data_IF_031946205782
#
_entry.id   IF_031946205782
#
_cell.length_a   1.000
_cell.length_b   1.000
_cell.length_c   1.000
_cell.angle_alpha   90.00
_cell.angle_beta   90.00
_cell.angle_gamma   90.00
#
_symmetry.space_group_name_H-M   'P 1'
#
loop_
_entity.id
_entity.type
_entity.pdbx_description
1 polymer ?
#
# COMPACT_ATOMS: atom_id res chain seq x y z
N UNK A 1 -18.16 -37.83 55.42
CA UNK A 1 -19.36 -37.81 56.45
C UNK A 1 -19.70 -36.05 56.18
N UNK A 2 -21.24 -35.95 55.64
CA UNK A 2 -21.96 -34.89 55.87
C UNK A 2 -22.00 -33.63 55.32
N UNK A 3 -22.70 -33.80 53.51
CA UNK A 3 -23.15 -32.99 52.65
C UNK A 3 -24.18 -31.57 53.33
N UNK A 4 -23.85 -30.62 53.85
CA UNK A 4 -24.39 -29.51 53.89
C UNK A 4 -24.91 -28.66 52.60
N UNK A 5 -26.31 -28.88 52.42
CA UNK A 5 -26.89 -27.97 51.00
C UNK A 5 -27.15 -26.71 51.79
N UNK A 6 -26.58 -25.52 51.21
CA UNK A 6 -27.52 -24.24 51.61
C UNK A 6 -28.03 -23.97 49.86
N UNK A 7 -29.48 -23.69 50.20
CA UNK A 7 -30.56 -23.13 48.90
C UNK A 7 -30.39 -22.24 49.45
N UNK A 8 -30.25 -20.77 48.76
CA UNK A 8 -30.48 -19.92 48.55
C UNK A 8 -31.02 -19.24 47.53
N UNK A 9 -32.30 -18.81 48.48
CA UNK A 9 -33.58 -18.43 47.98
C UNK A 9 -33.47 -17.06 46.85
N UNK A 10 -33.41 -17.39 45.35
CA UNK A 10 -33.32 -15.27 45.06
C UNK A 10 -34.67 -15.41 44.82
N UNK A 11 -35.29 -14.18 45.79
CA UNK A 11 -36.50 -13.54 45.42
C UNK A 11 -35.93 -12.66 43.62
N UNK A 12 -36.23 -13.27 42.98
CA UNK A 12 -36.54 -12.41 41.78
C UNK A 12 -37.12 -10.80 42.06
N UNK A 13 -36.97 -9.58 42.46
CA UNK A 13 -37.88 -8.45 42.17
C UNK A 13 -37.50 -8.06 40.74
N UNK A 14 -38.73 -8.33 40.18
CA UNK A 14 -38.84 -7.93 38.79
C UNK A 14 -38.99 -6.08 39.12
N UNK A 15 -37.81 -5.70 38.88
CA UNK A 15 -38.49 -3.72 38.83
C UNK A 15 -38.98 -4.03 37.35
N UNK A 16 -39.97 -2.99 37.45
CA UNK A 16 -40.82 -2.72 36.00
C UNK A 16 -39.89 -1.72 35.35
N UNK A 17 -39.46 -2.68 33.85
CA UNK A 17 -39.13 -1.50 32.81
C UNK A 17 -39.49 -1.10 32.68
N UNK A 18 -38.99 0.58 32.82
CA UNK A 18 -40.10 1.74 32.60
C UNK A 18 -39.86 1.72 30.89
N UNK A 19 -40.59 1.30 30.22
CA UNK A 19 -40.74 1.57 29.12
C UNK A 19 -40.06 2.89 28.50
N UNK A 20 -39.22 2.98 27.70
CA UNK A 20 -38.89 4.60 27.50
C UNK A 20 -39.63 5.26 26.40
N UNK A 21 -40.29 6.12 26.80
CA UNK A 21 -41.17 7.08 25.34
C UNK A 21 -40.64 6.41 23.96
N UNK A 22 -41.41 6.33 22.89
CA UNK A 22 -40.83 6.09 21.59
C UNK A 22 -41.09 7.48 21.53
N UNK A 23 -39.86 7.39 20.59
CA UNK A 23 -39.11 8.90 20.36
C UNK A 23 -40.09 9.00 18.55
N UNK A 24 -41.18 9.86 18.68
CA UNK A 24 -41.27 9.61 17.04
C UNK A 24 -41.15 11.11 16.62
N UNK A 25 -41.05 11.00 15.38
CA UNK A 25 -40.80 11.90 14.25
C UNK A 25 -41.78 13.44 14.03
N UNK A 26 -41.49 14.23 14.75
CA UNK A 26 -42.82 15.25 14.82
C UNK A 26 -42.63 16.31 13.82
N UNK A 27 -41.26 16.22 13.33
CA UNK A 27 -41.01 17.47 12.25
C UNK A 27 -39.57 16.94 11.07
N UNK A 28 -39.63 17.44 10.16
CA UNK A 28 -38.11 16.67 9.25
C UNK A 28 -37.60 17.83 8.76
N UNK A 29 -36.56 18.04 9.02
CA UNK A 29 -36.13 19.71 7.96
C UNK A 29 -34.50 19.12 7.21
N UNK A 30 -34.89 19.79 6.00
CA UNK A 30 -33.41 19.79 5.01
C UNK A 30 -33.20 20.97 4.88
N UNK A 31 -31.51 20.85 5.07
CA UNK A 31 -30.29 22.03 4.90
C UNK A 31 -29.26 21.87 3.64
N UNK A 32 -29.11 22.26 2.80
CA UNK A 32 -28.04 22.31 1.94
C UNK A 32 -28.02 21.85 0.70
N UNK A 33 -29.49 21.61 0.65
CA UNK A 33 -30.21 21.47 -0.66
C UNK A 33 -30.60 23.19 -1.45
N UNK A 34 -29.92 23.06 -2.74
CA UNK A 34 -29.76 24.37 -3.69
C UNK A 34 -30.79 24.10 -4.73
N UNK A 35 -30.82 23.04 -5.71
CA UNK A 35 -31.79 22.65 -6.43
C UNK A 35 -32.67 21.69 -6.49
N UNK A 36 -32.56 20.54 -5.15
CA UNK A 36 -33.60 19.63 -5.09
C UNK A 36 -34.53 19.87 -3.98
N UNK A 37 -35.91 20.16 -4.52
CA UNK A 37 -36.81 20.30 -3.33
C UNK A 37 -36.76 19.43 -1.82
N UNK A 38 -37.17 19.84 -0.64
CA UNK A 38 -37.12 19.31 0.40
C UNK A 38 -37.92 18.09 0.69
N UNK A 39 -39.02 18.04 -0.23
CA UNK A 39 -39.77 16.77 -0.21
C UNK A 39 -39.51 15.48 -1.04
N UNK A 40 -38.49 16.36 -2.00
CA UNK A 40 -37.97 15.15 -2.81
C UNK A 40 -36.72 14.21 -1.96
N UNK A 41 -35.93 15.14 -1.15
CA UNK A 41 -35.07 14.48 -0.19
C UNK A 41 -35.74 13.83 0.87
N UNK A 42 -37.04 14.49 1.27
CA UNK A 42 -37.80 13.38 2.24
C UNK A 42 -38.14 12.15 1.99
N UNK A 43 -38.83 12.39 0.81
CA UNK A 43 -39.13 10.99 -0.26
C UNK A 43 -38.04 10.14 -0.21
N UNK A 44 -36.49 10.58 -0.52
CA UNK A 44 -35.26 9.81 -0.72
C UNK A 44 -35.29 9.26 0.58
N UNK A 45 -34.86 9.73 1.65
CA UNK A 45 -35.17 9.24 3.14
C UNK A 45 -35.40 8.12 3.56
N UNK A 46 -37.00 7.91 2.60
CA UNK A 46 -37.75 7.23 3.35
C UNK A 46 -38.73 7.49 4.64
N UNK A 47 -38.18 8.71 5.39
CA UNK A 47 -38.77 8.85 6.30
C UNK A 47 -39.90 9.88 6.69
N UNK A 48 -40.83 9.71 7.55
CA UNK A 48 -42.32 10.43 7.54
C UNK A 48 -42.62 10.90 8.77
N UNK A 49 -43.27 11.85 9.17
CA UNK A 49 -43.33 13.07 10.07
C UNK A 49 -44.68 11.82 10.65
N UNK A 50 -44.77 11.46 11.95
CA UNK A 50 -45.56 10.62 13.04
C UNK A 50 -44.72 8.78 13.30
N UNK A 51 -43.65 8.95 12.24
CA UNK A 51 -43.32 7.34 12.22
C UNK A 51 -41.88 7.17 13.68
N UNK A 52 -42.29 6.19 14.19
CA UNK A 52 -41.23 5.94 15.25
C UNK A 52 -39.88 5.74 14.95
N UNK A 53 -39.07 6.50 15.78
CA UNK A 53 -37.50 6.97 15.13
C UNK A 53 -36.65 5.77 15.97
N UNK A 54 -35.67 5.27 15.38
CA UNK A 54 -34.72 4.51 15.88
C UNK A 54 -33.39 5.12 15.42
N UNK A 55 -32.41 4.67 16.29
CA UNK A 55 -30.81 5.23 15.59
C UNK A 55 -30.48 4.02 14.46
N UNK A 56 -30.79 3.05 14.47
CA UNK A 56 -30.78 1.73 12.88
C UNK A 56 -31.88 2.75 11.61
N UNK A 57 -32.66 3.10 12.21
CA UNK A 57 -33.76 4.08 11.04
C UNK A 57 -33.40 5.16 10.58
N UNK A 58 -32.53 5.75 11.45
CA UNK A 58 -32.08 7.10 10.48
C UNK A 58 -30.42 6.84 9.91
N UNK A 59 -29.74 5.76 10.16
CA UNK A 59 -28.64 5.23 9.57
C UNK A 59 -29.23 4.35 8.45
N UNK A 60 -30.58 4.10 8.37
CA UNK A 60 -30.80 3.27 6.49
C UNK A 60 -31.55 4.77 5.93
N UNK A 61 -32.03 5.66 6.48
CA UNK A 61 -32.45 6.93 5.80
C UNK A 61 -31.06 7.49 5.13
N UNK A 62 -30.18 7.42 5.79
CA UNK A 62 -28.96 8.20 5.80
C UNK A 62 -28.34 7.55 4.30
N UNK A 63 -28.22 6.30 4.33
CA UNK A 63 -27.72 5.25 3.22
C UNK A 63 -28.71 5.30 2.35
N UNK A 64 -29.53 5.24 2.30
CA UNK A 64 -30.61 5.57 1.12
C UNK A 64 -30.55 6.89 0.39
N UNK A 65 -30.33 7.70 1.32
CA UNK A 65 -29.78 9.20 0.22
C UNK A 65 -28.85 9.13 0.19
N UNK A 66 -27.36 8.35 0.41
CA UNK A 66 -26.33 8.23 -0.01
C UNK A 66 -26.36 7.31 -1.69
N UNK A 67 -26.88 6.55 -1.56
CA UNK A 67 -27.79 5.61 -2.93
C UNK A 67 -27.86 6.33 -3.89
N UNK A 68 -28.83 6.92 -3.74
CA UNK A 68 -29.38 8.45 -4.56
C UNK A 68 -28.20 8.72 -5.42
N UNK A 69 -27.13 8.74 -5.57
CA UNK A 69 -25.81 9.48 -6.06
C UNK A 69 -25.89 10.69 -6.18
N UNK A 70 -27.00 11.87 -5.98
CA UNK A 70 -27.66 13.26 -5.88
C UNK A 70 -26.63 14.02 -4.89
N UNK A 71 -26.61 13.74 -3.89
CA UNK A 71 -25.53 14.47 -2.96
C UNK A 71 -23.96 13.49 -2.44
N UNK A 72 -23.44 14.32 -2.26
CA UNK A 72 -21.65 14.32 -1.61
C UNK A 72 -21.47 14.00 -0.53
N UNK A 73 -22.31 14.79 0.30
CA UNK A 73 -21.98 14.35 1.83
C UNK A 73 -23.51 14.14 2.51
N UNK A 74 -23.97 13.62 3.28
CA UNK A 74 -25.09 13.19 3.61
C UNK A 74 -25.11 13.01 5.56
N UNK A 75 -25.54 13.81 6.43
CA UNK A 75 -25.46 13.92 7.84
C UNK A 75 -27.69 13.75 8.22
N UNK A 76 -27.58 12.50 8.71
CA UNK A 76 -29.04 12.46 9.33
C UNK A 76 -28.86 12.99 10.77
N UNK A 77 -29.45 13.57 11.59
CA UNK A 77 -29.34 13.99 13.19
C UNK A 77 -30.74 14.25 13.59
N UNK A 78 -30.46 13.60 14.96
CA UNK A 78 -32.05 13.77 15.65
C UNK A 78 -31.91 14.94 16.79
N UNK A 79 -32.85 15.55 16.97
CA UNK A 79 -32.83 16.73 17.99
C UNK A 79 -34.21 16.98 18.40
N UNK A 80 -34.19 16.67 20.25
CA UNK A 80 -35.34 17.59 20.64
C UNK A 80 -36.15 18.34 20.11
N UNK A 81 -37.35 18.29 19.82
CA UNK A 81 -38.11 19.41 19.07
C UNK A 81 -38.68 20.46 20.44
N UNK A 82 -38.87 20.00 21.59
CA UNK A 82 -39.52 20.86 22.44
C UNK A 82 -38.64 19.98 23.89
N UNK A 83 -38.33 20.84 24.76
CA UNK A 83 -38.12 20.57 26.54
C UNK A 83 -39.11 20.00 27.28
N UNK A 84 -40.26 19.83 26.81
CA UNK A 84 -41.47 19.79 27.33
C UNK A 84 -41.63 18.08 27.01
N UNK A 85 -41.81 17.72 25.97
CA UNK A 85 -42.11 16.12 25.52
C UNK A 85 -40.80 15.91 24.59
N UNK A 86 -39.95 14.79 25.33
CA UNK A 86 -38.47 14.15 24.79
C UNK A 86 -39.19 13.35 23.99
N UNK A 87 -40.25 12.62 23.59
CA UNK A 87 -40.47 12.29 22.31
C UNK A 87 -41.12 12.45 21.39
N UNK A 88 -40.94 13.46 21.15
CA UNK A 88 -41.31 14.58 19.85
C UNK A 88 -39.84 14.79 19.14
N UNK A 89 -39.23 14.44 18.06
CA UNK A 89 -37.78 14.95 17.46
C UNK A 89 -38.17 15.30 16.30
N UNK A 90 -37.35 16.08 15.97
CA UNK A 90 -37.08 17.05 15.04
C UNK A 90 -35.75 16.25 14.28
N UNK A 91 -36.29 15.76 13.49
CA UNK A 91 -35.40 14.83 12.03
C UNK A 91 -34.34 15.95 11.25
N UNK A 92 -33.08 16.48 11.82
CA UNK A 92 -32.31 17.56 10.58
C UNK A 92 -31.76 16.41 9.56
N UNK A 93 -31.95 16.58 8.39
CA UNK A 93 -31.20 15.92 6.99
C UNK A 93 -30.28 17.14 6.47
N UNK A 94 -29.24 17.27 6.41
CA UNK A 94 -27.97 17.96 6.31
C UNK A 94 -27.39 17.54 5.12
N UNK A 95 -27.81 17.85 3.85
CA UNK A 95 -26.99 17.74 2.52
C UNK A 95 -25.96 18.33 1.70
N UNK A 96 -25.11 18.09 0.59
CA UNK A 96 -24.33 18.54 0.18
C UNK A 96 -24.74 18.28 -0.97
N UNK A 97 -25.15 18.81 -1.98
CA UNK A 97 -25.68 18.27 -3.61
C UNK A 97 -24.40 18.36 -4.08
N UNK A 98 -24.11 16.97 -5.31
CA UNK A 98 -23.33 17.17 -5.88
C UNK A 98 -23.37 17.85 -7.27
N UNK A 99 -22.06 18.77 -7.92
CA UNK A 99 -22.22 18.98 -8.90
C UNK A 99 -22.50 18.99 -10.25
N UNK A 100 -23.60 19.65 -10.90
CA UNK A 100 -23.87 19.03 -11.58
C UNK A 100 -26.02 17.80 -11.63
N UNK A 101 -26.24 17.75 -10.22
CA UNK A 101 -27.42 17.69 -9.89
C UNK A 101 -28.76 18.97 -10.65
N UNK A 102 -29.74 18.51 -11.18
CA UNK A 102 -30.90 19.37 -11.12
C UNK A 102 -32.19 18.61 -10.95
N UNK A 103 -33.00 19.61 -10.34
CA UNK A 103 -34.61 18.87 -10.64
C UNK A 103 -34.80 18.29 -11.26
N UNK A 104 -34.68 18.75 -12.89
CA UNK A 104 -35.13 17.97 -14.13
C UNK A 104 -33.72 16.48 -14.39
N UNK A 105 -32.96 16.90 -13.91
CA UNK A 105 -31.88 15.74 -14.04
C UNK A 105 -30.90 15.08 -12.75
N UNK A 106 -31.65 14.36 -12.19
CA UNK A 106 -30.84 14.03 -10.72
C UNK A 106 -29.87 13.31 -11.05
N UNK A 107 -29.67 12.64 -12.23
CA UNK A 107 -28.19 12.52 -12.47
C UNK A 107 -27.15 13.01 -12.12
N UNK A 108 -25.81 12.61 -11.28
CA UNK A 108 -24.96 13.50 -11.89
C UNK A 108 -24.02 13.35 -13.53
N UNK A 109 -23.87 14.32 -13.63
CA UNK A 109 -23.09 14.80 -15.31
C UNK A 109 -21.81 13.64 -15.43
N UNK A 110 -21.59 13.43 -16.68
CA UNK A 110 -20.66 12.15 -16.65
C UNK A 110 -19.33 13.07 -16.38
N UNK A 111 -18.69 13.86 -16.65
CA UNK A 111 -17.98 15.07 -15.84
C UNK A 111 -17.43 14.82 -14.61
N UNK A 112 -18.85 15.62 -13.40
CA UNK A 112 -18.79 15.02 -12.27
C UNK A 112 -18.80 13.31 -11.65
N UNK A 113 -19.14 12.04 -12.48
CA UNK A 113 -18.95 10.80 -12.39
C UNK A 113 -17.78 10.46 -12.54
N UNK A 114 -17.02 11.09 -13.77
CA UNK A 114 -15.78 10.52 -13.56
C UNK A 114 -14.67 11.20 -12.81
N UNK A 115 -15.16 12.51 -12.26
CA UNK A 115 -14.08 12.97 -11.42
C UNK A 115 -13.85 12.35 -10.12
N UNK A 116 -15.46 12.14 -9.64
CA UNK A 116 -15.79 11.10 -8.50
C UNK A 116 -15.41 10.16 -8.32
N UNK A 117 -14.96 8.90 -9.54
CA UNK A 117 -14.37 7.76 -9.83
C UNK A 117 -13.07 8.13 -10.12
N UNK A 118 -12.54 8.73 -10.00
CA UNK A 118 -11.20 9.06 -9.89
C UNK A 118 -10.05 9.52 -8.56
N UNK A 119 -9.71 8.00 -8.21
CA UNK A 119 -8.24 8.67 -7.09
C UNK A 119 -7.20 9.21 -7.46
N UNK A 120 -7.05 10.23 -6.86
CA UNK A 120 -5.30 10.55 -7.53
C UNK A 120 -4.39 10.57 -6.65
N UNK A 121 -3.40 10.30 -6.76
CA UNK A 121 -2.37 9.57 -5.54
C UNK A 121 -0.98 9.96 -6.08
N UNK A 122 -0.36 10.71 -5.56
CA UNK A 122 1.24 11.30 -5.83
C UNK A 122 1.79 10.18 -6.09
N UNK A 123 2.70 10.17 -6.86
CA UNK A 123 3.96 9.55 -6.53
C UNK A 123 5.19 10.34 -6.47
N UNK A 124 5.92 9.97 -5.44
CA UNK A 124 7.08 10.38 -4.95
C UNK A 124 7.96 9.24 -4.62
N UNK A 125 9.28 9.12 -5.15
CA UNK A 125 10.15 8.22 -4.73
C UNK A 125 11.43 9.00 -4.85
N UNK A 126 12.35 8.64 -3.91
CA UNK A 126 14.13 8.77 -4.19
C UNK A 126 14.48 7.46 -4.62
N UNK A 127 15.34 6.76 -6.15
CA UNK A 127 16.31 5.71 -5.77
C UNK A 127 17.93 6.00 -5.79
N UNK A 128 18.38 5.45 -4.93
CA UNK A 128 19.85 5.90 -5.30
C UNK A 128 20.90 5.61 -6.41
N UNK A 129 21.00 6.42 -7.34
CA UNK A 129 21.87 6.09 -8.50
C UNK A 129 20.85 6.62 -9.97
N UNK A 130 19.59 6.22 -9.51
CA UNK A 130 18.63 6.94 -10.38
C UNK A 130 17.80 8.78 -10.07
N UNK A 131 17.73 8.80 -9.13
CA UNK A 131 17.33 10.25 -8.67
C UNK A 131 15.79 10.43 -8.09
N UNK A 132 15.82 11.36 -7.95
CA UNK A 132 13.97 11.64 -8.03
C UNK A 132 13.16 11.15 -8.83
N UNK A 133 11.62 10.39 -8.51
CA UNK A 133 10.76 9.88 -9.65
C UNK A 133 9.50 11.11 -8.82
N UNK A 134 8.68 11.67 -9.50
CA UNK A 134 8.05 12.18 -9.10
C UNK A 134 6.85 12.10 -10.08
N UNK A 135 5.38 12.25 -9.84
CA UNK A 135 4.34 12.09 -10.76
C UNK A 135 2.83 11.96 -9.92
N UNK A 136 1.97 11.71 -10.55
CA UNK A 136 0.53 10.96 -10.57
C UNK A 136 0.73 9.72 -10.83
N UNK A 137 -0.95 9.08 -10.11
CA UNK A 137 -1.15 8.09 -10.60
C UNK A 137 -3.33 8.02 -10.31
N UNK A 138 -3.47 8.30 -11.47
CA UNK A 138 -4.73 8.18 -11.48
C UNK A 138 -5.81 6.69 -10.66
N UNK A 139 -6.34 6.19 -10.59
CA UNK A 139 -6.62 5.08 -10.08
C UNK A 139 -8.61 5.22 -10.42
N UNK A 140 -9.20 4.39 -11.22
CA UNK A 140 -10.66 3.66 -11.20
C UNK A 140 -10.89 2.63 -10.80
N UNK A 141 -11.62 3.08 -9.33
CA UNK A 141 -12.54 1.83 -8.72
C UNK A 141 -13.53 1.21 -9.40
N UNK A 142 -13.64 -0.22 -9.74
CA UNK A 142 -14.79 -1.17 -9.41
C UNK A 142 -14.98 -1.45 -11.57
N UNK A 143 -14.04 -0.67 -11.87
CA UNK A 143 -13.74 -0.84 -13.73
C UNK A 143 -14.48 -2.02 -14.60
N UNK A 144 -14.57 -3.24 -13.78
CA UNK A 144 -14.40 -4.64 -14.72
C UNK A 144 -15.23 -5.43 -13.23
N UNK A 145 -16.14 -4.91 -12.48
CA UNK A 145 -16.38 -5.33 -11.58
C UNK A 145 -16.01 -4.99 -10.04
N UNK A 146 -16.63 -5.87 -9.01
CA UNK A 146 -16.59 -5.26 -7.35
C UNK A 146 -14.59 -6.08 -6.97
N UNK A 147 -14.41 -4.80 -6.43
CA UNK A 147 -12.48 -5.18 -6.26
C UNK A 147 -11.53 -4.96 -7.07
N UNK A 148 -12.59 -4.64 -8.33
CA UNK A 148 -11.08 -3.93 -9.16
C UNK A 148 -10.69 -3.01 -9.30
N UNK A 149 -9.28 -2.59 -9.74
CA UNK A 149 -9.02 -1.44 -9.97
C UNK A 149 -8.04 -1.03 -11.38
N UNK A 150 -8.81 0.08 -12.19
CA UNK A 150 -7.65 0.45 -13.28
C UNK A 150 -6.85 1.86 -13.34
N UNK A 151 -5.33 1.76 -13.00
CA UNK A 151 -4.84 3.12 -13.14
C UNK A 151 -3.84 2.74 -13.79
N UNK A 152 -3.24 4.24 -13.88
CA UNK A 152 -2.27 4.84 -14.72
C UNK A 152 -1.38 6.18 -14.44
N UNK A 153 -0.21 5.30 -13.82
CA UNK A 153 0.93 5.86 -13.61
C UNK A 153 1.93 6.49 -14.13
N UNK A 154 2.03 8.07 -13.93
CA UNK A 154 2.87 8.31 -15.17
C UNK A 154 3.92 9.21 -14.17
N UNK A 155 5.16 9.50 -14.29
CA UNK A 155 5.98 9.54 -13.33
C UNK A 155 7.58 10.21 -14.67
N UNK A 156 7.90 11.16 -14.19
CA UNK A 156 9.07 12.26 -14.42
C UNK A 156 10.53 12.14 -13.63
N UNK A 157 11.65 12.48 -13.71
CA UNK A 157 12.76 12.44 -13.31
C UNK A 157 13.40 11.34 -13.31
N UNK A 158 14.12 10.70 -12.44
CA UNK A 158 14.98 9.96 -12.68
C UNK A 158 14.88 8.48 -13.18
N UNK A 159 13.84 8.46 -13.00
CA UNK A 159 12.95 6.94 -13.82
C UNK A 159 11.44 8.16 -14.48
N UNK A 160 11.67 7.56 -15.69
CA UNK A 160 10.65 8.61 -16.54
C UNK A 160 9.68 6.99 -17.39
N UNK A 161 8.12 6.88 -16.42
CA UNK A 161 7.14 5.67 -16.78
C UNK A 161 5.67 6.59 -16.75
N UNK A 162 5.15 5.60 -18.06
CA UNK A 162 3.84 5.99 -18.40
C UNK A 162 3.19 4.52 -18.04
N UNK A 163 2.01 3.85 -17.69
CA UNK A 163 1.48 2.95 -17.83
C UNK A 163 -0.20 2.73 -17.59
N UNK A 164 -0.52 1.62 -17.93
CA UNK A 164 -1.94 0.96 -17.35
C UNK A 164 -1.58 -0.24 -16.40
N UNK A 165 -1.86 -0.32 -15.58
CA UNK A 165 -2.03 -1.33 -14.32
C UNK A 165 -3.82 -1.62 -14.45
N UNK A 166 -4.52 -2.92 -14.37
CA UNK A 166 -5.73 -3.39 -14.03
C UNK A 166 -5.10 -4.59 -13.01
N UNK A 167 -5.86 -4.46 -11.86
CA UNK A 167 -5.79 -5.27 -10.75
C UNK A 167 -7.42 -5.91 -10.15
N UNK A 168 -7.48 -6.97 -9.93
CA UNK A 168 -8.95 -7.34 -9.33
C UNK A 168 -8.74 -8.32 -8.24
N UNK A 169 -9.38 -8.25 -6.99
CA UNK A 169 -9.36 -9.01 -5.81
C UNK A 169 -10.28 -10.52 -6.10
N UNK A 170 -10.83 -11.64 -6.13
CA UNK A 170 -11.25 -12.66 -5.53
C UNK A 170 -11.30 -13.20 -4.22
N UNK A 171 -12.36 -13.79 -4.12
CA UNK A 171 -12.72 -14.82 -2.64
C UNK A 171 -12.28 -13.84 -1.48
N UNK A 172 -13.15 -13.05 -1.35
CA UNK A 172 -12.81 -12.03 -0.14
C UNK A 172 -11.89 -11.69 0.16
N UNK A 173 -10.98 -11.08 -1.19
CA UNK A 173 -9.13 -10.95 -1.47
C UNK A 173 -8.26 -11.99 -0.85
N UNK A 174 -8.87 -13.04 -1.00
CA UNK A 174 -7.66 -14.19 -0.83
C UNK A 174 -6.96 -14.16 -2.16
N UNK A 175 -7.84 -13.75 -3.45
CA UNK A 175 -6.94 -14.16 -4.72
C UNK A 175 -6.97 -12.57 -5.32
N UNK A 176 -5.89 -12.57 -5.52
CA UNK A 176 -5.70 -10.95 -6.61
C UNK A 176 -4.60 -11.68 -7.99
N UNK A 177 -5.12 -10.79 -9.13
CA UNK A 177 -4.97 -10.64 -10.49
C UNK A 177 -4.65 -9.68 -10.91
N UNK A 178 -3.55 -9.44 -11.42
CA UNK A 178 -3.20 -8.41 -12.52
C UNK A 178 -2.46 -8.09 -13.86
N UNK A 179 -2.96 -7.34 -14.11
CA UNK A 179 -2.08 -7.29 -15.67
C UNK A 179 -1.77 -6.13 -15.45
N UNK A 180 -0.33 -5.59 -16.62
CA UNK A 180 -0.47 -4.35 -16.80
C UNK A 180 0.92 -3.85 -18.00
N UNK A 181 0.57 -2.73 -18.42
CA UNK A 181 1.76 -2.52 -19.55
C UNK A 181 2.77 -1.27 -18.89
N UNK A 182 3.86 -1.20 -19.28
CA UNK A 182 4.36 -0.09 -18.95
C UNK A 182 5.15 0.18 -20.09
N UNK A 183 5.54 1.42 -20.14
CA UNK A 183 7.06 2.28 -20.85
C UNK A 183 7.88 2.70 -20.01
N UNK A 184 8.94 2.52 -19.67
CA UNK A 184 10.36 3.17 -18.40
C UNK A 184 11.02 3.15 -19.33
N UNK A 185 12.06 4.08 -19.08
CA UNK A 185 13.23 4.65 -19.50
C UNK A 185 13.91 5.41 -17.82
N UNK A 186 14.90 4.66 -18.03
CA UNK A 186 16.42 5.09 -16.59
C UNK A 186 17.36 4.97 -17.31
N UNK A 187 18.50 5.50 -16.69
CA UNK A 187 20.34 5.33 -16.76
C UNK A 187 20.47 4.37 -15.81
N UNK A 188 21.07 3.04 -16.19
CA UNK A 188 21.86 1.98 -15.35
C UNK A 188 23.06 2.57 -14.78
N UNK A 189 22.98 2.91 -13.31
CA UNK A 189 23.99 3.82 -12.42
C UNK A 189 24.96 2.95 -12.95
N UNK A 190 25.35 1.74 -13.02
CA UNK A 190 26.72 1.00 -13.17
C UNK A 190 26.92 0.91 -14.50
N UNK A 191 26.09 0.99 -15.76
CA UNK A 191 26.89 1.04 -17.12
C UNK A 191 26.80 1.82 -17.54
N UNK A 192 26.41 3.35 -16.96
CA UNK A 192 25.72 4.51 -17.42
C UNK A 192 24.90 4.39 -18.66
N UNK A 193 24.00 3.65 -18.97
CA UNK A 193 23.55 3.43 -20.44
C UNK A 193 22.43 3.86 -19.60
N UNK A 194 21.52 3.87 -20.97
CA UNK A 194 20.27 4.24 -20.89
C UNK A 194 19.44 2.68 -21.09
N UNK A 195 18.54 2.75 -20.07
CA UNK A 195 17.54 1.33 -20.12
C UNK A 195 16.14 1.59 -20.61
N UNK A 196 15.91 1.43 -21.30
CA UNK A 196 14.42 1.71 -22.12
C UNK A 196 13.21 0.29 -22.22
N UNK A 197 12.55 0.38 -21.30
CA UNK A 197 11.56 -0.98 -21.78
C UNK A 197 10.52 -0.71 -21.60
N UNK A 198 9.74 -1.38 -22.93
CA UNK A 198 8.23 -1.68 -22.93
C UNK A 198 7.91 -2.93 -22.42
N UNK A 199 6.90 -3.37 -21.44
CA UNK A 199 6.84 -4.73 -20.89
C UNK A 199 5.13 -4.65 -20.98
N UNK A 200 4.90 -5.56 -20.84
CA UNK A 200 3.34 -6.19 -20.28
C UNK A 200 3.93 -7.38 -19.26
N UNK A 201 2.90 -7.26 -17.99
CA UNK A 201 3.34 -7.48 -16.95
C UNK A 201 2.23 -8.32 -16.61
N UNK A 202 1.87 -9.87 -15.97
CA UNK A 202 0.93 -10.40 -15.71
C UNK A 202 0.96 -11.26 -14.18
N UNK A 203 0.23 -10.70 -13.20
CA UNK A 203 0.96 -11.79 -11.76
C UNK A 203 -0.37 -12.26 -11.08
N UNK A 204 -0.69 -13.39 -10.26
CA UNK A 204 -1.77 -13.54 -9.67
C UNK A 204 -1.26 -14.36 -8.44
N UNK A 205 -2.00 -14.07 -7.32
CA UNK A 205 -0.99 -14.33 -5.94
C UNK A 205 -2.64 -15.22 -5.37
N UNK A 206 -2.22 -16.16 -4.70
CA UNK A 206 -3.38 -16.82 -3.44
C UNK A 206 -2.99 -16.69 -2.13
N UNK A 207 -3.50 -16.44 -1.38
CA UNK A 207 -3.31 -16.00 0.26
C UNK A 207 -3.96 -17.60 0.77
N UNK A 208 -3.05 -18.28 0.74
CA UNK A 208 -3.45 -19.82 1.66
C UNK A 208 -3.40 -19.50 2.94
N UNK A 209 -2.80 -18.47 3.77
CA UNK A 209 -3.22 -18.09 5.20
C UNK A 209 -3.10 -16.59 5.31
N UNK A 210 -3.38 -15.74 6.38
CA UNK A 210 -3.22 -14.39 6.20
C UNK A 210 -1.91 -13.63 6.15
N UNK A 211 -0.90 -14.28 6.37
CA UNK A 211 1.00 -14.37 6.61
C UNK A 211 1.26 -14.67 5.23
N UNK A 212 0.72 -15.46 4.26
CA UNK A 212 1.31 -16.57 3.35
C UNK A 212 0.64 -16.42 1.87
N UNK A 213 1.58 -15.99 1.25
CA UNK A 213 0.49 -15.79 -0.63
C UNK A 213 1.73 -16.87 -1.21
N UNK A 214 1.01 -17.07 -1.94
CA UNK A 214 1.93 -17.87 -3.26
C UNK A 214 1.57 -17.50 -4.78
N UNK A 215 1.90 -17.27 -5.42
CA UNK A 215 1.90 -16.95 -6.61
C UNK A 215 2.83 -17.32 -7.43
N UNK A 216 2.13 -16.96 -9.30
CA UNK A 216 2.82 -16.73 -10.39
C UNK A 216 2.72 -15.57 -11.01
N UNK A 217 3.94 -15.21 -11.36
CA UNK A 217 3.83 -14.46 -12.67
C UNK A 217 5.00 -14.35 -14.39
N UNK A 218 4.36 -14.00 -14.96
CA UNK A 218 5.44 -13.32 -16.12
C UNK A 218 5.27 -12.43 -17.15
N UNK A 219 6.36 -12.33 -17.23
CA UNK A 219 6.44 -10.78 -18.12
C UNK A 219 7.02 -11.01 -19.44
N UNK A 220 6.90 -10.11 -20.32
CA UNK A 220 6.89 -9.68 -22.01
C UNK A 220 7.58 -8.30 -22.07
N UNK A 221 9.27 -8.14 -22.15
CA UNK A 221 9.54 -7.05 -22.46
C UNK A 221 10.72 -6.60 -23.35
N UNK A 222 10.40 -5.64 -24.44
CA UNK A 222 11.22 -4.89 -25.23
C UNK A 222 12.32 -4.24 -24.64
N UNK A 223 13.74 -4.51 -24.64
CA UNK A 223 14.46 -3.67 -24.13
C UNK A 223 15.67 -2.79 -24.94
N UNK A 224 15.47 -1.77 -24.85
CA UNK A 224 16.89 -0.88 -25.08
C UNK A 224 17.60 -0.71 -24.22
N UNK A 225 18.91 -1.17 -24.66
CA UNK A 225 20.21 -0.89 -23.52
C UNK A 225 21.26 -0.18 -24.24
N UNK A 226 22.22 0.65 -23.49
CA UNK A 226 22.55 1.60 -24.13
C UNK A 226 22.70 1.92 -25.67
N UNK A 227 23.90 1.61 -26.47
CA UNK A 227 23.77 2.45 -27.99
C UNK A 227 23.63 1.12 -29.19
N UNK A 228 23.85 -0.92 -28.38
CA UNK A 228 23.69 -1.29 -29.17
C UNK A 228 22.95 -2.75 -29.05
N UNK A 229 22.25 -2.71 -27.67
CA UNK A 229 21.83 -4.04 -27.12
C UNK A 229 20.02 -3.50 -27.53
N UNK A 230 19.34 -4.39 -28.47
CA UNK A 230 17.75 -4.44 -28.19
C UNK A 230 17.71 -5.87 -28.67
N UNK A 231 16.60 -6.40 -27.35
CA UNK A 231 16.24 -7.76 -27.66
C UNK A 231 15.10 -7.76 -26.57
N UNK A 232 14.28 -8.86 -27.20
CA UNK A 232 12.73 -9.17 -26.50
C UNK A 232 13.26 -10.36 -25.50
N UNK A 233 12.42 -9.65 -24.34
CA UNK A 233 13.02 -10.47 -22.87
C UNK A 233 11.95 -11.48 -22.69
N UNK A 234 11.58 -12.33 -22.37
CA UNK A 234 10.48 -13.34 -21.33
C UNK A 234 10.71 -14.31 -20.13
N UNK A 235 10.46 -13.44 -19.14
CA UNK A 235 10.48 -14.02 -18.05
C UNK A 235 9.23 -14.41 -17.33
N UNK A 236 9.11 -15.81 -16.66
CA UNK A 236 7.97 -16.52 -16.00
C UNK A 236 8.11 -17.50 -14.98
N UNK A 237 7.68 -17.61 -13.82
CA UNK A 237 7.95 -18.27 -12.44
C UNK A 237 7.05 -17.89 -11.71
N UNK A 238 7.08 -18.76 -10.44
CA UNK A 238 6.65 -18.90 -9.08
C UNK A 238 7.16 -18.31 -7.69
N UNK A 239 6.33 -17.49 -7.19
CA UNK A 239 6.68 -16.84 -5.89
C UNK A 239 6.02 -17.53 -4.72
N UNK A 240 6.77 -17.05 -3.28
CA UNK A 240 5.73 -16.93 -2.52
C UNK A 240 6.18 -15.97 -1.60
N UNK A 241 5.68 -15.10 -1.14
CA UNK A 241 5.33 -13.80 0.06
C UNK A 241 4.84 -14.33 1.61
N UNK A 242 5.97 -14.18 2.56
CA UNK A 242 5.98 -14.26 3.58
C UNK A 242 5.28 -12.84 4.24
N UNK A 243 4.48 -12.50 5.08
CA UNK A 243 4.63 -11.09 6.10
C UNK A 243 3.74 -11.23 7.13
N UNK A 244 4.56 -11.04 8.17
CA UNK A 244 3.14 -11.10 9.33
C UNK A 244 3.56 -9.78 9.77
N UNK A 245 4.10 -8.50 9.48
CA UNK A 245 4.28 -7.28 10.12
C UNK A 245 2.68 -6.85 9.48
N UNK A 246 2.18 -6.15 10.68
CA UNK A 246 0.91 -5.76 11.10
C UNK A 246 1.32 -3.85 11.02
N UNK A 247 2.19 -3.61 11.12
CA UNK A 247 2.62 -2.38 10.76
C UNK A 247 3.96 -2.16 9.43
N UNK A 248 3.91 -1.95 8.26
CA UNK A 248 4.97 -2.09 7.63
C UNK A 248 5.76 -0.87 7.42
N UNK A 249 5.54 0.35 8.15
CA UNK A 249 6.35 1.60 8.48
C UNK A 249 7.56 1.19 9.44
N UNK A 250 6.90 0.54 10.65
CA UNK A 250 7.38 0.38 11.88
C UNK A 250 7.56 -1.16 12.29
N UNK A 251 7.76 -2.22 11.68
CA UNK A 251 7.89 -3.39 11.72
C UNK A 251 8.19 -3.95 13.65
N UNK A 252 7.92 -4.93 14.27
CA UNK A 252 8.30 -5.22 14.95
C UNK A 252 8.16 -6.67 15.67
N UNK A 253 9.00 -7.81 15.87
CA UNK A 253 9.18 -9.55 15.77
C UNK A 253 7.81 -9.41 14.72
N UNK A 254 8.17 -9.06 13.88
CA UNK A 254 7.60 -9.84 12.35
C UNK A 254 9.00 -10.35 11.01
N UNK A 255 8.11 -10.77 10.36
CA UNK A 255 9.07 -11.13 9.04
C UNK A 255 8.29 -10.89 7.95
N UNK A 256 9.10 -10.43 7.10
CA UNK A 256 8.53 -10.16 5.48
C UNK A 256 9.59 -10.71 4.58
N UNK A 257 9.24 -11.87 4.33
CA UNK A 257 10.22 -12.59 2.75
C UNK A 257 9.23 -12.56 1.57
N UNK A 258 9.87 -12.46 0.39
CA UNK A 258 9.69 -12.78 -1.41
C UNK A 258 10.78 -13.56 -1.52
N UNK A 259 10.28 -15.03 -2.05
CA UNK A 259 11.24 -15.58 -2.71
C UNK A 259 10.36 -16.30 -3.77
N UNK A 260 11.48 -16.07 -4.75
CA UNK A 260 10.65 -16.47 -6.31
C UNK A 260 11.69 -17.15 -7.37
N UNK A 261 11.47 -18.13 -8.32
CA UNK A 261 12.31 -18.34 -9.20
C UNK A 261 11.41 -18.15 -10.76
N UNK A 262 12.27 -17.84 -11.37
CA UNK A 262 12.01 -17.44 -13.11
C UNK A 262 12.64 -17.82 -13.88
N UNK A 263 12.49 -18.28 -15.07
CA UNK A 263 12.75 -18.79 -16.27
C UNK A 263 12.96 -17.56 -17.19
N UNK A 264 14.11 -16.73 -17.65
CA UNK A 264 14.04 -15.68 -18.35
C UNK A 264 15.08 -15.58 -19.55
N UNK A 265 14.03 -15.72 -20.76
CA UNK A 265 14.56 -15.61 -21.66
C UNK A 265 14.68 -14.28 -22.77
N UNK A 266 15.84 -15.03 -23.29
CA UNK A 266 16.20 -13.53 -24.26
C UNK A 266 17.17 -14.56 -25.41
N UNK A 267 17.06 -13.29 -26.58
CA UNK A 267 17.62 -13.98 -27.70
C UNK A 267 19.00 -14.51 -27.76
N UNK A 268 20.06 -14.13 -27.09
CA UNK A 268 21.17 -15.35 -26.97
C UNK A 268 20.70 -16.40 -26.31
N UNK A 269 19.77 -16.24 -25.27
CA UNK A 269 19.46 -17.72 -24.46
C UNK A 269 18.76 -18.05 -23.21
N UNK A 270 18.96 -18.51 -22.56
CA UNK A 270 18.16 -18.29 -20.98
C UNK A 270 18.70 -18.93 -20.01
N UNK A 271 18.38 -18.36 -19.26
CA UNK A 271 18.91 -18.50 -17.24
C UNK A 271 17.68 -18.70 -16.47
N UNK A 272 18.04 -19.42 -16.08
CA UNK A 272 16.98 -19.76 -14.29
C UNK A 272 17.47 -18.63 -13.74
N UNK A 273 16.66 -17.98 -13.05
CA UNK A 273 16.88 -16.49 -12.39
C UNK A 273 16.06 -16.83 -10.62
N UNK A 274 16.70 -17.54 -9.66
CA UNK A 274 15.80 -17.45 -7.98
C UNK A 274 16.36 -15.82 -7.25
N UNK A 275 15.28 -15.45 -6.55
CA UNK A 275 15.25 -14.52 -5.91
C UNK A 275 14.93 -14.72 -4.76
N UNK A 276 15.57 -13.78 -3.64
CA UNK A 276 15.12 -14.08 -2.21
C UNK A 276 15.19 -12.21 -1.34
N UNK A 277 14.43 -11.89 -1.02
CA UNK A 277 14.57 -10.49 -0.16
C UNK A 277 14.16 -11.37 1.24
N UNK A 278 14.64 -11.26 2.23
CA UNK A 278 13.86 -11.36 3.48
C UNK A 278 14.67 -10.78 4.67
N UNK A 279 13.57 -10.10 5.27
CA UNK A 279 13.87 -8.91 6.57
C UNK A 279 13.13 -9.73 7.39
N UNK A 280 13.94 -9.58 8.82
CA UNK A 280 13.08 -9.91 10.16
C UNK A 280 13.36 -8.74 11.14
N UNK A 281 12.82 -8.45 12.16
CA UNK A 281 12.19 -7.71 13.12
C UNK A 281 12.48 -7.85 14.64
N UNK A 282 13.09 -7.93 15.42
CA UNK A 282 13.23 -8.31 16.67
C UNK A 282 13.26 -7.07 17.67
N UNK A 283 12.19 -6.67 18.45
CA UNK A 283 12.05 -6.18 19.37
C UNK A 283 13.39 -6.30 20.41
N UNK A 284 14.14 -5.59 20.98
CA UNK A 284 14.86 -6.12 21.88
C UNK A 284 14.62 -5.18 23.13
N UNK A 285 14.90 -4.21 23.10
CA UNK A 285 14.49 -3.21 24.38
C UNK A 285 13.47 -1.63 24.20
N UNK A 286 12.53 -1.97 25.12
CA UNK A 286 11.41 -0.76 25.12
C UNK A 286 10.75 -0.50 23.44
N UNK A 287 10.84 0.34 22.57
CA UNK A 287 10.79 0.26 21.42
C UNK A 287 11.89 0.21 20.23
N UNK A 288 13.02 0.02 20.90
CA UNK A 288 14.43 -0.49 20.08
C UNK A 288 14.30 -1.62 19.09
N UNK A 289 14.35 -1.43 17.82
CA UNK A 289 14.30 -2.80 16.84
C UNK A 289 15.68 -3.02 16.14
N UNK A 290 15.70 -4.63 16.34
CA UNK A 290 16.84 -4.75 15.62
C UNK A 290 16.29 -6.04 14.46
N UNK A 291 16.54 -4.93 13.04
CA UNK A 291 16.18 -4.99 12.08
C UNK A 291 17.24 -6.20 11.02
N UNK A 292 17.17 -6.78 10.42
CA UNK A 292 17.66 -7.65 9.62
C UNK A 292 17.43 -8.13 8.42
N UNK A 293 18.30 -7.72 7.27
CA UNK A 293 18.08 -8.40 5.50
C UNK A 293 19.04 -8.97 5.38
N UNK A 294 18.07 -9.94 4.30
CA UNK A 294 19.39 -10.96 4.00
C UNK A 294 18.73 -10.33 2.25
N UNK A 295 19.37 -10.45 1.20
CA UNK A 295 19.10 -10.37 -0.75
C UNK A 295 20.07 -11.63 -1.27
N UNK A 296 19.51 -12.80 -1.34
CA UNK A 296 20.10 -13.26 -2.89
C UNK A 296 19.22 -13.32 -4.06
N UNK A 297 20.25 -13.03 -5.00
CA UNK A 297 19.83 -13.33 -6.27
C UNK A 297 20.81 -14.26 -7.40
N UNK A 298 19.85 -15.37 -7.30
CA UNK A 298 21.26 -16.31 -8.27
C UNK A 298 20.70 -16.69 -9.41
N UNK A 299 21.78 -17.00 -10.71
CA UNK A 299 21.03 -17.05 -11.90
C UNK A 299 22.58 -18.55 -12.61
N UNK A 300 21.72 -19.19 -13.06
CA UNK A 300 22.22 -20.43 -13.86
C UNK A 300 23.26 -19.98 -14.68
N UNK A 301 22.71 -19.11 -15.43
CA UNK A 301 23.10 -18.87 -16.59
C UNK A 301 23.67 -17.16 -17.04
N UNK A 302 24.70 -16.89 -17.84
CA UNK A 302 24.76 -15.23 -17.98
C UNK A 302 23.64 -14.63 -18.18
N UNK A 303 23.85 -13.55 -17.79
CA UNK A 303 22.65 -12.49 -17.90
C UNK A 303 23.21 -11.72 -18.57
N UNK A 304 22.37 -10.93 -19.97
CA UNK A 304 22.47 -9.70 -20.37
C UNK A 304 22.55 -8.46 -19.51
N UNK A 305 23.50 -7.41 -19.72
CA UNK A 305 23.45 -6.04 -19.10
C UNK A 305 22.01 -5.58 -18.17
N UNK A 306 21.24 -5.79 -19.23
CA UNK A 306 19.91 -5.43 -18.59
C UNK A 306 19.30 -5.67 -17.22
N UNK A 307 19.72 -7.45 -17.30
CA UNK A 307 19.31 -8.31 -16.03
C UNK A 307 20.30 -8.67 -15.19
N UNK A 308 21.24 -7.75 -15.30
CA UNK A 308 22.40 -7.97 -14.14
C UNK A 308 22.03 -7.39 -12.56
N UNK A 309 22.18 -8.18 -11.86
CA UNK A 309 21.80 -7.19 -10.73
C UNK A 309 22.92 -6.29 -10.03
N UNK A 310 23.05 -5.51 -9.24
CA UNK A 310 23.29 -4.13 -9.42
C UNK A 310 23.84 -4.20 -7.53
N UNK A 311 24.98 -4.29 -6.79
CA UNK A 311 25.56 -4.57 -5.35
C UNK A 311 26.05 -2.44 -5.66
N UNK A 312 25.65 -1.85 -4.31
CA UNK A 312 25.92 -0.37 -3.75
C UNK A 312 24.62 0.25 -3.52
N UNK A 313 24.82 1.17 -2.50
CA UNK A 313 23.67 2.35 -2.51
C UNK A 313 22.93 1.98 -1.49
N UNK A 314 21.98 2.70 -1.10
CA UNK A 314 21.07 2.40 0.21
C UNK A 314 20.19 0.90 0.43
N UNK A 315 20.00 0.39 -1.03
CA UNK A 315 19.20 -1.23 -1.02
C UNK A 315 19.85 -2.22 -0.63
N UNK A 316 21.02 -2.19 -1.08
CA UNK A 316 22.00 -3.42 -0.69
C UNK A 316 23.23 -3.24 -0.38
N UNK A 317 24.03 -1.90 -0.32
CA UNK A 317 25.80 -1.73 0.25
C UNK A 317 25.82 -0.33 0.57
N UNK A 318 25.32 0.05 1.37
CA UNK A 318 25.78 1.58 1.99
C UNK A 318 27.17 1.68 2.51
N UNK A 319 27.81 2.69 2.43
CA UNK A 319 28.87 2.70 2.31
C UNK A 319 29.52 2.88 0.39
N UNK A 320 28.97 2.50 -0.19
CA UNK A 320 29.36 2.67 -1.89
C UNK A 320 28.26 3.18 -2.89
N UNK A 321 28.84 3.47 -3.65
CA UNK A 321 27.57 4.26 -4.58
C UNK A 321 26.69 3.10 -5.45
N UNK A 322 25.55 3.47 -5.66
CA UNK A 322 24.64 2.80 -6.47
C UNK A 322 25.16 2.27 -7.19
N UNK A 323 25.01 0.84 -7.66
CA UNK A 323 25.31 0.13 -8.89
C UNK A 323 26.93 0.36 -9.05
N UNK A 324 27.96 0.38 -8.04
CA UNK A 324 28.92 -0.23 -7.28
C UNK A 324 29.44 -1.32 -8.39
N UNK A 325 29.07 -2.20 -7.98
CA UNK A 325 29.19 -3.54 -8.82
C UNK A 325 27.87 -4.09 -9.34
N UNK A 326 28.07 -4.86 -10.86
CA UNK A 326 27.21 -5.84 -11.17
C UNK A 326 27.39 -7.38 -11.38
N UNK A 327 26.71 -8.10 -11.13
CA UNK A 327 26.70 -9.53 -11.94
C UNK A 327 25.32 -10.10 -12.21
N UNK A 328 25.92 -11.32 -12.45
CA UNK A 328 24.84 -12.63 -12.79
C UNK A 328 23.84 -12.85 -11.61
N UNK A 329 24.32 -12.79 -10.50
CA UNK A 329 24.28 -13.19 -9.33
C UNK A 329 24.31 -12.17 -7.91
N UNK A 330 23.73 -12.19 -6.91
CA UNK A 330 24.12 -10.94 -5.74
C UNK A 330 24.00 -11.69 -4.53
N UNK A 331 24.67 -11.43 -3.41
CA UNK A 331 24.41 -11.56 -2.47
C UNK A 331 24.57 -10.61 -1.31
N UNK A 332 23.61 -9.71 -0.42
CA UNK A 332 23.80 -9.04 0.46
C UNK A 332 23.04 -9.07 1.76
N UNK A 333 23.72 -8.37 2.45
CA UNK A 333 22.97 -8.90 3.87
C UNK A 333 22.89 -7.37 4.54
N UNK A 334 22.28 -7.21 5.82
CA UNK A 334 22.25 -5.67 6.72
C UNK A 334 21.80 -5.80 7.91
N UNK A 335 22.43 -5.60 9.50
CA UNK A 335 21.88 -6.01 10.32
C UNK A 335 21.81 -3.91 11.01
N UNK A 336 20.49 -4.09 11.28
CA UNK A 336 20.27 -2.45 11.96
C UNK A 336 19.69 -2.26 12.88
N UNK A 337 20.34 -1.65 13.96
CA UNK A 337 19.50 -1.36 15.61
C UNK A 337 18.86 0.17 15.03
N UNK A 338 17.67 0.03 15.15
CA UNK A 338 16.69 1.09 15.42
C UNK A 338 16.35 1.76 16.64
N UNK A 339 16.74 2.70 17.03
CA UNK A 339 16.01 3.30 18.20
C UNK A 339 15.54 4.65 17.89
N UNK A 340 13.73 4.48 18.03
CA UNK A 340 12.70 5.57 17.56
C UNK A 340 13.00 6.42 19.13
N UNK A 341 12.31 7.93 18.94
CA UNK A 341 12.88 8.65 19.91
C UNK A 341 11.46 8.94 20.32
N UNK A 342 11.35 10.07 21.48
CA UNK A 342 9.87 10.62 22.00
C UNK A 342 9.42 11.28 20.60
N UNK A 343 8.53 10.96 20.09
CA UNK A 343 7.70 12.38 19.09
C UNK A 343 6.72 13.18 19.92
N UNK A 344 6.61 14.18 19.94
CA UNK A 344 5.50 15.06 20.12
C UNK A 344 4.07 14.62 18.86
N UNK A 345 4.84 14.63 18.34
CA UNK A 345 3.48 13.89 17.11
C UNK A 345 2.93 12.69 16.94
N UNK A 346 1.77 12.44 17.35
CA UNK A 346 1.39 11.29 17.18
C UNK A 346 1.17 10.32 15.98
N UNK A 347 1.04 11.31 15.09
CA UNK A 347 1.59 10.38 13.54
C UNK A 347 2.71 10.63 12.86
N UNK A 348 3.67 10.93 13.50
CA UNK A 348 5.17 10.75 13.52
C UNK A 348 5.69 10.11 14.02
N UNK A 349 6.41 8.94 13.93
CA UNK A 349 8.02 8.74 13.82
C UNK A 349 9.23 9.56 13.57
N UNK A 350 10.17 9.23 14.33
CA UNK A 350 11.65 9.19 14.33
C UNK A 350 12.38 9.01 14.85
N UNK A 351 13.86 8.71 14.38
CA UNK A 351 14.84 7.77 15.38
C UNK A 351 15.62 7.92 14.87
N UNK A 352 16.85 7.23 15.25
CA UNK A 352 18.67 6.50 14.60
C UNK A 352 18.56 5.49 14.89
N UNK A 353 19.45 5.33 13.80
CA UNK A 353 20.12 4.09 13.71
C UNK A 353 21.21 3.75 13.46
N UNK A 354 21.92 2.58 13.77
CA UNK A 354 23.11 2.17 13.29
C UNK A 354 23.37 0.87 12.42
N UNK A 355 23.92 0.65 11.63
CA UNK A 355 24.12 -0.47 10.34
C UNK A 355 25.50 -0.88 10.28
N UNK A 356 25.31 -2.11 10.19
CA UNK A 356 26.57 -2.73 9.34
C UNK A 356 25.97 -4.48 8.12
N UNK A 357 26.69 -3.37 6.82
CA UNK A 357 26.06 -4.09 5.69
C UNK A 357 27.20 -4.86 5.09
N UNK A 358 26.73 -5.91 4.15
CA UNK A 358 28.21 -6.66 3.62
C UNK A 358 27.25 -7.36 1.89
N UNK A 359 28.20 -7.28 1.60
CA UNK A 359 27.72 -7.82 -0.16
C UNK A 359 28.73 -7.96 -0.89
N UNK A 360 28.55 -9.12 -2.36
CA UNK A 360 28.80 -8.99 -3.38
C UNK A 360 28.22 -9.68 -4.43
N UNK A 361 28.55 -9.33 -5.69
CA UNK A 361 28.28 -9.87 -6.91
C UNK A 361 29.24 -10.84 -7.59
N UNK A 362 28.36 -11.63 -8.67
CA UNK A 362 29.39 -12.79 -9.48
C UNK A 362 28.83 -13.16 -10.74
N UNK A 363 29.72 -13.62 -11.40
CA UNK A 363 29.41 -14.20 -12.69
C UNK A 363 28.57 -15.42 -12.37
N UNK A 364 28.00 -16.49 -13.31
CA UNK A 364 27.49 -17.09 -13.30
C UNK A 364 28.61 -18.05 -13.49
N UNK A 365 28.42 -19.46 -12.82
CA UNK A 365 29.06 -21.02 -13.01
C UNK A 365 30.58 -20.79 -11.88
N UNK A 366 30.51 -19.57 -10.82
CA UNK A 366 31.26 -19.14 -9.95
C UNK A 366 30.78 -19.62 -8.46
N UNK A 367 31.59 -19.85 -7.62
CA UNK A 367 31.05 -20.08 -6.22
C UNK A 367 30.71 -18.74 -5.86
N UNK A 368 29.24 -18.44 -4.47
CA UNK A 368 29.21 -17.89 -3.69
C UNK A 368 31.11 -17.46 -2.64
N UNK A 369 31.17 -18.86 -2.16
CA UNK A 369 31.90 -19.06 -0.90
C UNK A 369 33.22 -18.51 -1.40
N UNK A 370 33.83 -18.71 -2.88
CA UNK A 370 35.06 -17.81 -3.06
C UNK A 370 34.89 -16.30 -3.48
N UNK A 371 33.63 -15.56 -3.35
CA UNK A 371 33.99 -13.95 -3.82
C UNK A 371 34.14 -13.45 -2.38
N UNK A 372 35.16 -12.17 -2.52
CA UNK A 372 34.86 -11.16 -1.62
C UNK A 372 33.66 -10.55 -0.50
N UNK A 373 33.28 -10.40 0.03
CA UNK A 373 32.31 -9.37 0.82
C UNK A 373 32.81 -8.14 0.60
N UNK A 374 32.23 -6.83 0.16
CA UNK A 374 32.93 -6.04 0.77
C UNK A 374 31.83 -5.60 1.77
N UNK A 375 31.59 -4.82 2.60
CA UNK A 375 31.26 -4.32 3.83
C UNK A 375 31.46 -2.19 3.97
N UNK A 376 30.13 -1.73 4.88
CA UNK A 376 29.91 -0.71 4.64
C UNK A 376 29.25 -0.76 6.76
N UNK A 377 29.81 0.27 7.08
CA UNK A 377 29.23 0.37 8.37
C UNK A 377 28.74 1.92 8.74
N UNK A 378 27.87 2.29 9.04
CA UNK A 378 27.19 3.52 9.29
C UNK A 378 26.28 3.26 10.53
N UNK A 379 25.57 5.02 10.49
CA UNK A 379 24.43 5.14 10.96
C UNK A 379 23.41 6.41 10.32
N UNK A 380 22.43 6.78 10.92
CA UNK A 380 21.47 7.64 10.11
C UNK A 380 20.28 7.60 11.05
N UNK A 381 19.52 8.65 10.19
CA UNK A 381 18.27 8.89 11.21
C UNK A 381 16.82 8.28 10.17
N UNK A 382 15.84 8.47 10.68
CA UNK A 382 14.73 8.02 10.22
C UNK A 382 13.31 8.41 10.53
N UNK A 383 12.67 8.81 9.27
CA UNK A 383 11.61 9.24 10.14
C UNK A 383 9.89 8.48 9.07
N UNK A 384 9.07 8.47 9.61
CA UNK A 384 8.05 8.02 9.41
C UNK A 384 7.13 8.59 9.43
N UNK A 385 6.15 9.19 8.58
CA UNK A 385 4.77 10.27 8.62
C UNK A 385 3.58 9.54 7.77
N UNK A 386 2.23 8.64 8.75
CA UNK A 386 1.37 8.13 7.58
C UNK A 386 1.95 7.00 6.52
N UNK A 387 2.01 7.53 5.29
CA UNK A 387 2.88 6.66 4.31
C UNK A 387 3.75 6.79 3.91
N UNK A 388 4.49 8.29 4.63
CA UNK A 388 5.81 8.81 3.77
C UNK A 388 6.85 7.85 4.75
N UNK A 389 7.87 7.48 4.17
CA UNK A 389 9.16 6.75 4.71
C UNK A 389 10.41 7.81 4.22
N UNK A 390 11.24 8.42 4.87
CA UNK A 390 12.52 9.38 4.90
C UNK A 390 13.85 8.07 6.22
N UNK A 391 14.82 7.56 5.39
CA UNK A 391 16.12 7.51 5.59
C UNK A 391 17.29 8.17 4.86
N UNK A 392 18.04 9.36 6.76
CA UNK A 392 19.38 9.33 5.68
C UNK A 392 20.48 9.07 6.48
N UNK A 393 21.11 8.43 5.35
CA UNK A 393 22.28 7.73 6.26
C UNK A 393 23.71 8.21 6.05
N UNK A 394 24.66 7.93 6.96
CA UNK A 394 26.09 8.48 6.43
C UNK A 394 26.71 6.87 6.86
N UNK A 395 27.49 6.40 5.38
CA UNK A 395 27.99 4.93 5.40
C UNK A 395 29.53 4.99 5.22
N UNK A 396 30.50 4.25 5.58
CA UNK A 396 31.72 4.46 5.62
C UNK A 396 31.86 2.72 4.78
N UNK A 397 32.19 3.10 3.97
CA UNK A 397 33.31 1.49 3.25
C UNK A 397 34.38 1.02 3.99
N UNK A 398 34.58 -0.11 3.37
CA UNK A 398 36.17 -0.65 4.06
C UNK A 398 37.28 -0.04 3.45
N UNK A 399 37.09 0.71 2.25
CA UNK A 399 38.51 1.82 1.69
C UNK A 399 37.31 2.48 1.22
N UNK A 400 37.85 3.85 1.29
CA UNK A 400 37.59 5.25 0.58
C UNK A 400 36.77 6.02 1.34
N UNK A 401 35.97 7.11 0.71
CA UNK A 401 35.31 8.21 2.18
C UNK A 401 33.75 7.54 1.91
N UNK A 402 33.14 8.08 3.59
CA UNK A 402 32.20 8.03 3.15
C UNK A 402 31.23 8.31 2.31
N UNK A 403 29.70 7.96 2.65
CA UNK A 403 28.79 8.81 1.72
C UNK A 403 27.34 8.39 2.36
N UNK A 404 26.78 9.53 2.05
CA UNK A 404 25.22 9.96 2.66
C UNK A 404 24.13 9.57 1.21
N UNK A 405 23.37 8.81 2.08
CA UNK A 405 22.50 7.78 1.39
C UNK A 405 21.01 7.93 1.68
N UNK A 406 20.23 8.22 0.93
CA UNK A 406 18.92 8.83 0.96
C UNK A 406 18.03 7.53 1.00
N UNK A 407 17.00 7.33 1.58
CA UNK A 407 16.13 6.57 1.08
C UNK A 407 14.24 7.37 1.35
N UNK A 408 14.19 7.34 0.63
CA UNK A 408 12.55 7.94 0.75
C UNK A 408 11.70 7.11 -0.29
N UNK A 409 10.47 7.48 -0.05
CA UNK A 409 9.03 6.69 -0.74
C UNK A 409 7.91 6.41 0.41
N UNK A 410 6.70 6.64 -0.35
CA UNK A 410 5.68 5.78 0.18
C UNK A 410 5.07 4.32 0.28
N UNK A 411 4.76 4.08 1.34
CA UNK A 411 4.38 2.50 1.93
C UNK A 411 2.63 2.41 1.91
N UNK A 412 2.09 2.13 1.19
CA UNK A 412 1.06 1.67 1.20
C UNK A 412 1.07 0.50 1.27
#
# INVERSE_FOLDING_TARGET
MRRILLAVLLMAGGAPCLAQPQETIGEIRVHGNHTTPDADVIALSGLAPGEVVSDARLAEAEQALRRSERFEDVDVRKRFRSIENAADILVMIVIDERPGVSADDPTPGFGARLRDAIQWLPILSYTEGYGVAYGIRAAFADPVGDDSRLSFPVSWGGERRAGVELERSFNDQRTRAGVGFWVNRRVNPFFEARDFRQQVRVEADHAVQPWLRIGAGARIANVEFGSGYDARHVAAGPHVTIDTRIDPLFPRNAVHARIGWERVAFESGSAGRFAADARGYVGVIGATVLALRGQLVRSDGALPPAEQALLGGFDSLRGYRAGHRAGDSLAAMSAELRVPLNSPLQAVQFGVKAFIDAGTVWSSGTRLADQPFERGIGGGIFLGAAVLKLDVDLAWPEEGTPRVHVGAGFSF
#
